data_IF_198670056889
#
_entry.id   IF_198670056889
#
_cell.length_a   1.000
_cell.length_b   1.000
_cell.length_c   1.000
_cell.angle_alpha   90.00
_cell.angle_beta   90.00
_cell.angle_gamma   90.00
#
_symmetry.space_group_name_H-M   'P 1'
#
loop_
_entity.id
_entity.type
_entity.pdbx_description
1 polymer ?
#
# COMPACT_ATOMS: atom_id res chain seq x y z
N UNK A 1 29.52 6.39 -5.79
CA UNK A 1 29.61 7.76 -5.11
C UNK A 1 28.19 7.75 -4.39
N UNK A 2 27.83 7.00 -3.20
CA UNK A 2 26.96 6.90 -1.94
C UNK A 2 27.62 7.48 -0.90
N UNK A 3 27.43 8.95 -1.22
CA UNK A 3 27.95 9.66 0.04
C UNK A 3 27.71 9.01 1.34
N UNK A 4 29.05 9.08 2.27
CA UNK A 4 28.65 8.55 3.65
C UNK A 4 27.68 9.51 3.96
N UNK A 5 26.41 9.12 4.30
CA UNK A 5 25.45 9.78 5.23
C UNK A 5 26.52 10.11 6.89
N UNK A 6 26.88 10.93 7.36
CA UNK A 6 27.43 11.00 8.29
C UNK A 6 26.42 11.18 9.55
N UNK A 7 26.15 9.63 9.63
CA UNK A 7 25.01 9.06 10.30
C UNK A 7 26.22 9.49 12.29
N UNK A 8 27.18 9.20 12.00
CA UNK A 8 27.91 8.73 13.53
C UNK A 8 27.87 10.35 14.57
N UNK A 9 27.47 11.59 13.98
CA UNK A 9 27.00 12.55 14.67
C UNK A 9 25.58 12.54 15.49
N UNK A 10 24.67 11.68 15.31
CA UNK A 10 23.62 11.71 15.16
C UNK A 10 23.28 10.72 17.16
N UNK A 11 22.62 12.08 18.11
CA UNK A 11 22.15 11.03 19.06
C UNK A 11 21.23 10.07 18.65
N UNK A 12 21.22 9.12 20.45
CA UNK A 12 20.62 7.59 20.14
C UNK A 12 19.17 8.23 20.23
N UNK A 13 18.59 9.05 20.40
CA UNK A 13 17.07 8.70 20.19
C UNK A 13 16.62 9.24 18.91
N UNK A 14 17.18 10.02 17.93
CA UNK A 14 16.84 10.54 16.32
C UNK A 14 17.08 8.72 16.07
N UNK A 15 18.20 8.19 16.25
CA UNK A 15 18.86 6.75 15.28
C UNK A 15 17.50 5.97 15.22
N UNK A 16 17.25 5.49 16.74
CA UNK A 16 15.66 4.93 17.03
C UNK A 16 14.95 5.37 16.76
N UNK A 17 14.46 6.62 16.35
CA UNK A 17 13.36 7.27 15.81
C UNK A 17 13.21 6.94 14.40
N UNK A 18 14.19 7.00 13.49
CA UNK A 18 14.48 6.58 12.54
C UNK A 18 14.43 5.63 11.76
N UNK A 19 14.81 4.41 12.62
CA UNK A 19 14.71 3.11 12.50
C UNK A 19 13.45 2.58 12.60
N UNK A 20 12.51 3.16 13.73
CA UNK A 20 11.19 2.19 13.80
C UNK A 20 9.95 3.16 12.75
N UNK A 21 10.87 4.51 12.17
CA UNK A 21 9.61 5.65 11.21
C UNK A 21 9.80 4.51 10.06
N UNK A 22 10.93 3.82 9.93
CA UNK A 22 11.55 3.14 8.21
C UNK A 22 10.79 1.58 8.49
N UNK A 23 10.75 1.13 9.71
CA UNK A 23 9.76 0.18 9.65
C UNK A 23 8.66 0.54 9.08
N UNK A 24 8.00 1.39 10.21
CA UNK A 24 6.52 1.89 10.38
C UNK A 24 6.04 2.10 8.22
N UNK A 25 7.13 2.95 8.52
CA UNK A 25 6.88 3.42 6.58
C UNK A 25 6.76 2.13 5.48
N UNK A 26 7.73 1.19 5.84
CA UNK A 26 7.55 -0.11 5.17
C UNK A 26 6.32 -0.93 5.47
N UNK A 27 6.00 -1.17 6.48
CA UNK A 27 4.37 -1.64 6.57
C UNK A 27 3.74 -1.08 6.03
N UNK A 28 3.44 0.83 6.09
CA UNK A 28 2.41 1.47 5.58
C UNK A 28 2.29 1.09 3.81
N UNK A 29 3.74 1.51 3.41
CA UNK A 29 3.56 1.05 2.21
C UNK A 29 3.02 -0.19 1.20
N UNK A 30 3.72 -1.36 2.54
CA UNK A 30 3.18 -2.74 1.91
C UNK A 30 1.43 -2.76 1.97
N UNK A 31 0.93 -1.96 2.98
CA UNK A 31 -0.63 -1.69 3.19
C UNK A 31 -1.18 -0.94 2.10
N UNK A 32 -0.51 -0.34 2.25
CA UNK A 32 -1.68 0.66 0.52
C UNK A 32 -1.29 -0.03 -0.55
N UNK A 33 -0.20 -0.49 -0.86
CA UNK A 33 -0.33 -1.53 -2.28
C UNK A 33 -0.93 -3.18 -2.08
N UNK A 34 -1.15 -3.37 -0.97
CA UNK A 34 -2.29 -4.77 -0.64
C UNK A 34 -2.99 -4.19 -0.90
N UNK A 35 -3.88 -3.15 -0.24
CA UNK A 35 -4.82 -2.32 -0.43
C UNK A 35 -5.41 -1.94 -1.87
N UNK A 36 -5.21 -1.42 -2.41
CA UNK A 36 -4.78 -0.98 -3.87
C UNK A 36 -5.03 -2.17 -4.81
N UNK A 37 -4.30 -3.16 -4.57
CA UNK A 37 -4.20 -4.64 -5.55
C UNK A 37 -5.70 -5.01 -4.97
N UNK A 38 -6.32 -5.35 -4.01
CA UNK A 38 -7.33 -6.08 -3.55
C UNK A 38 -8.30 -5.12 -4.10
N UNK A 39 -8.36 -3.49 -3.80
CA UNK A 39 -9.49 -3.24 -4.81
C UNK A 39 -9.11 -2.98 -6.31
N UNK A 40 -8.54 -3.29 -6.86
CA UNK A 40 -8.08 -3.47 -8.47
C UNK A 40 -9.26 -4.83 -8.74
N UNK A 41 -8.56 -6.20 -7.86
CA UNK A 41 -9.25 -7.25 -8.04
C UNK A 41 -11.04 -7.37 -7.73
N UNK A 42 -11.31 -6.72 -6.82
CA UNK A 42 -12.19 -6.39 -6.57
C UNK A 42 -13.59 -5.58 -7.72
N UNK A 43 -12.90 -4.37 -8.03
CA UNK A 43 -13.51 -3.61 -9.30
C UNK A 43 -13.57 -4.67 -10.61
N UNK A 44 -12.64 -5.44 -10.86
CA UNK A 44 -12.65 -6.58 -12.02
C UNK A 44 -13.56 -7.74 -11.70
N UNK A 45 -13.74 -8.43 -10.94
CA UNK A 45 -14.89 -9.35 -10.47
C UNK A 45 -16.41 -8.47 -10.25
N UNK A 46 -16.23 -6.99 -9.71
CA UNK A 46 -17.76 -6.60 -10.27
C UNK A 46 -18.00 -6.64 -11.90
N UNK A 47 -17.01 -6.19 -12.64
CA UNK A 47 -17.18 -6.05 -14.05
C UNK A 47 -17.98 -7.31 -14.55
N UNK A 48 -17.24 -8.57 -14.08
CA UNK A 48 -17.48 -10.16 -14.38
C UNK A 48 -18.86 -10.20 -13.90
N UNK A 49 -19.22 -9.80 -12.53
CA UNK A 49 -20.76 -10.12 -12.00
C UNK A 49 -21.73 -9.71 -12.35
N UNK A 50 -21.77 -8.10 -12.70
CA UNK A 50 -22.59 -7.10 -12.62
C UNK A 50 -23.03 -6.79 -13.82
N UNK A 51 -21.60 -6.48 -14.91
CA UNK A 51 -21.70 -6.31 -16.39
C UNK A 51 -22.11 -7.16 -17.26
N UNK A 52 -20.63 -8.31 -17.02
CA UNK A 52 -21.10 -9.33 -18.40
C UNK A 52 -22.32 -10.14 -18.11
N UNK A 53 -22.30 -10.35 -16.40
CA UNK A 53 -23.34 -11.77 -16.82
C UNK A 53 -25.21 -10.85 -16.71
N UNK A 54 -24.98 -9.14 -16.75
CA UNK A 54 -26.31 -8.99 -17.38
C UNK A 54 -26.61 -8.49 -18.53
N UNK A 55 -25.25 -8.25 -19.45
CA UNK A 55 -24.93 -8.75 -20.77
C UNK A 55 -25.78 -9.70 -21.60
N UNK A 56 -25.13 -11.04 -20.91
CA UNK A 56 -25.89 -12.51 -21.05
C UNK A 56 -26.92 -12.50 -21.08
N UNK A 57 -27.27 -12.43 -19.72
CA UNK A 57 -28.89 -12.07 -19.22
C UNK A 57 -30.31 -11.35 -20.35
N UNK A 58 -30.14 -10.11 -20.87
CA UNK A 58 -30.83 -9.24 -21.52
C UNK A 58 -30.04 -10.07 -23.14
N UNK A 59 -29.35 -10.33 -22.95
CA UNK A 59 -28.87 -11.38 -24.65
C UNK A 59 -30.03 -12.42 -24.87
N UNK A 60 -30.19 -13.44 -23.81
CA UNK A 60 -30.91 -14.49 -23.72
C UNK A 60 -32.62 -14.37 -23.56
N UNK A 61 -32.63 -13.29 -22.91
CA UNK A 61 -34.40 -12.62 -23.06
C UNK A 61 -34.70 -12.14 -24.58
N UNK A 62 -33.22 -11.49 -24.39
CA UNK A 62 -34.42 -11.00 -26.36
C UNK A 62 -34.44 -12.07 -27.36
N UNK A 63 -33.35 -13.21 -27.12
CA UNK A 63 -33.95 -14.19 -27.86
C UNK A 63 -34.92 -15.49 -27.10
N UNK A 64 -35.60 -15.26 -26.19
CA UNK A 64 -36.34 -15.86 -25.81
C UNK A 64 -37.57 -14.87 -26.27
N UNK A 65 -37.91 -13.87 -26.35
CA UNK A 65 -39.46 -12.97 -27.13
C UNK A 65 -39.41 -13.32 -28.21
N UNK A 66 -38.10 -12.84 -29.26
CA UNK A 66 -37.96 -13.69 -30.34
C UNK A 66 -38.81 -14.81 -30.56
N UNK A 67 -38.41 -15.95 -30.00
CA UNK A 67 -38.90 -17.58 -30.00
C UNK A 67 -40.58 -17.32 -29.74
N UNK A 68 -40.73 -16.27 -28.28
CA UNK A 68 -42.31 -16.48 -28.59
C UNK A 68 -43.15 -15.63 -29.34
N UNK A 69 -42.39 -14.65 -29.25
CA UNK A 69 -42.98 -13.55 -30.88
C UNK A 69 -43.34 -14.78 -32.13
N UNK A 70 -42.50 -15.56 -32.34
CA UNK A 70 -42.81 -16.31 -34.07
C UNK A 70 -43.86 -17.35 -32.89
N UNK A 71 -44.02 -17.89 -31.95
CA UNK A 71 -45.04 -18.94 -31.12
C UNK A 71 -46.00 -18.12 -31.14
N UNK A 72 -46.38 -17.12 -30.93
CA UNK A 72 -47.65 -16.29 -30.95
C UNK A 72 -48.29 -16.10 -32.57
N UNK A 73 -47.19 -15.79 -33.64
CA UNK A 73 -47.84 -15.74 -34.59
C UNK A 73 -48.45 -16.97 -35.30
N UNK A 74 -47.61 -18.05 -34.92
CA UNK A 74 -47.92 -18.83 -35.35
C UNK A 74 -49.60 -19.58 -34.74
N UNK A 75 -49.58 -19.38 -33.86
CA UNK A 75 -50.74 -19.54 -33.02
C UNK A 75 -52.30 -18.70 -33.57
N UNK A 76 -51.71 -17.02 -33.72
CA UNK A 76 -52.63 -16.54 -34.92
C UNK A 76 -52.70 -17.39 -36.22
N UNK A 77 -51.95 -17.45 -37.09
CA UNK A 77 -52.36 -18.80 -38.02
C UNK A 77 -53.01 -19.61 -37.83
N UNK A 78 -53.05 -20.43 -36.32
CA UNK A 78 -54.56 -22.02 -36.38
C UNK A 78 -55.51 -20.87 -35.86
N UNK A 79 -55.83 -19.80 -35.64
CA UNK A 79 -56.74 -18.75 -35.44
C UNK A 79 -57.36 -18.46 -33.96
N UNK A 80 -56.12 -18.44 -33.09
CA UNK A 80 -56.10 -18.05 -31.75
C UNK A 80 -55.58 -16.39 -31.54
N UNK A 81 -56.56 -15.72 -32.10
CA UNK A 81 -56.30 -14.48 -32.42
C UNK A 81 -56.00 -13.81 -31.13
N UNK A 82 -56.17 -13.99 -29.74
CA UNK A 82 -55.73 -13.17 -28.83
C UNK A 82 -54.15 -13.44 -28.87
N UNK A 83 -53.32 -14.52 -29.47
CA UNK A 83 -51.96 -14.66 -29.55
C UNK A 83 -51.90 -13.38 -30.00
N UNK A 84 -52.94 -12.54 -30.33
CA UNK A 84 -52.18 -11.56 -31.42
C UNK A 84 -51.62 -9.93 -29.89
N UNK A 85 -52.39 -10.27 -28.88
CA UNK A 85 -51.39 -9.50 -27.49
C UNK A 85 -50.05 -9.88 -27.34
N UNK A 86 -49.82 -11.12 -27.16
CA UNK A 86 -48.93 -11.68 -26.68
C UNK A 86 -47.82 -11.32 -27.89
N UNK A 87 -48.17 -11.48 -29.04
CA UNK A 87 -46.88 -10.95 -29.50
C UNK A 87 -46.45 -9.56 -29.94
N UNK A 88 -47.14 -8.63 -29.64
CA UNK A 88 -47.07 -7.40 -29.42
C UNK A 88 -46.45 -7.11 -27.99
N UNK A 89 -46.74 -7.76 -26.86
CA UNK A 89 -46.18 -7.95 -25.46
C UNK A 89 -44.53 -8.69 -25.85
N UNK A 90 -43.93 -9.63 -26.18
CA UNK A 90 -42.89 -10.19 -26.71
C UNK A 90 -41.92 -9.13 -27.31
N UNK A 91 -42.87 -8.08 -28.26
CA UNK A 91 -42.05 -7.26 -29.11
C UNK A 91 -41.93 -6.18 -28.57
N UNK A 92 -42.52 -5.63 -27.09
CA UNK A 92 -41.75 -4.35 -26.69
C UNK A 92 -41.19 -4.79 -25.66
N UNK A 93 -41.19 -6.02 -24.98
CA UNK A 93 -39.84 -6.73 -23.93
C UNK A 93 -38.98 -7.12 -24.71
N UNK A 94 -38.64 -7.20 -26.31
CA UNK A 94 -37.36 -7.46 -26.86
C UNK A 94 -37.03 -6.21 -26.73
N UNK A 95 -37.84 -4.72 -26.92
CA UNK A 95 -37.42 -3.16 -27.38
C UNK A 95 -37.04 -3.17 -25.76
N UNK A 96 -37.04 -3.34 -25.17
CA UNK A 96 -36.75 -2.94 -23.45
C UNK A 96 -35.43 -3.58 -23.09
N UNK A 97 -35.15 -4.98 -23.68
CA UNK A 97 -34.41 -5.81 -23.73
C UNK A 97 -32.98 -5.33 -24.35
N UNK A 98 -32.92 -4.85 -25.36
CA UNK A 98 -32.64 -4.15 -26.63
C UNK A 98 -32.02 -2.42 -26.07
N UNK A 99 -32.85 -2.32 -25.27
CA UNK A 99 -32.52 -0.92 -25.03
C UNK A 99 -31.95 -1.33 -23.67
N UNK A 100 -32.03 -2.01 -22.88
CA UNK A 100 -30.79 -2.38 -21.42
C UNK A 100 -29.11 -2.24 -22.30
N UNK A 101 -29.13 -3.54 -23.90
CA UNK A 101 -27.42 -3.29 -23.89
C UNK A 101 -27.49 -2.26 -25.27
N UNK A 102 -28.18 -1.26 -25.62
CA UNK A 102 -28.04 -0.48 -26.32
C UNK A 102 -27.44 0.72 -25.51
N UNK A 103 -27.65 0.99 -24.00
CA UNK A 103 -27.12 1.69 -23.13
C UNK A 103 -26.20 1.93 -22.46
N UNK A 104 -25.36 0.79 -23.02
CA UNK A 104 -24.00 0.45 -22.05
C UNK A 104 -22.91 1.08 -22.99
N UNK A 105 -22.39 1.10 -21.88
CA UNK A 105 -21.00 1.93 -22.72
C UNK A 105 -19.65 0.84 -23.08
N UNK A 106 -20.00 -0.48 -22.52
CA UNK A 106 -18.62 -1.37 -22.47
C UNK A 106 -18.67 -2.32 -23.84
N UNK A 107 -19.66 -2.02 -24.69
CA UNK A 107 -19.91 -2.79 -25.55
C UNK A 107 -18.83 -2.79 -26.65
N UNK A 108 -18.12 -3.99 -27.28
CA UNK A 108 -17.29 -3.89 -28.18
C UNK A 108 -17.74 -3.12 -29.49
N UNK A 109 -16.90 -3.17 -30.06
CA UNK A 109 -17.45 -2.42 -32.03
C UNK A 109 -18.06 -3.68 -32.35
N UNK A 110 -17.90 -4.76 -32.37
CA UNK A 110 -18.97 -5.62 -33.09
C UNK A 110 -20.18 -6.05 -32.60
N UNK A 111 -20.09 -6.50 -31.26
CA UNK A 111 -21.40 -6.04 -30.25
C UNK A 111 -22.53 -4.88 -30.70
N UNK A 112 -21.78 -3.84 -30.81
CA UNK A 112 -22.41 -2.68 -31.49
C UNK A 112 -23.18 -2.97 -32.50
N UNK A 113 -22.32 -3.01 -33.35
CA UNK A 113 -22.75 -3.44 -35.08
C UNK A 113 -23.96 -4.41 -34.83
N UNK A 114 -23.56 -5.61 -34.32
CA UNK A 114 -24.34 -6.63 -34.15
C UNK A 114 -26.18 -6.41 -34.10
N UNK A 115 -25.90 -5.37 -32.61
CA UNK A 115 -26.76 -4.94 -31.94
C UNK A 115 -27.73 -3.85 -32.93
N UNK A 116 -26.77 -2.94 -33.62
CA UNK A 116 -27.58 -2.46 -34.55
C UNK A 116 -28.03 -2.90 -35.86
N UNK A 117 -27.76 -3.76 -36.25
CA UNK A 117 -28.29 -4.72 -37.20
C UNK A 117 -29.40 -5.89 -37.18
N UNK A 118 -29.46 -6.30 -35.59
CA UNK A 118 -30.56 -6.95 -34.86
C UNK A 118 -31.93 -5.89 -34.39
N UNK A 119 -31.27 -4.73 -34.39
CA UNK A 119 -32.53 -3.40 -34.27
C UNK A 119 -33.29 -3.04 -35.56
N UNK A 120 -32.77 -2.99 -36.80
CA UNK A 120 -33.16 -2.94 -37.75
C UNK A 120 -34.06 -4.36 -38.38
N UNK A 121 -34.07 -5.60 -38.49
CA UNK A 121 -34.02 -6.77 -38.67
C UNK A 121 -35.28 -6.88 -37.58
N UNK A 122 -35.65 -6.84 -36.07
CA UNK A 122 -36.52 -6.62 -35.35
C UNK A 122 -37.87 -5.87 -36.26
N UNK A 123 -37.74 -4.43 -36.26
CA UNK A 123 -38.11 -3.19 -36.79
C UNK A 123 -39.48 -4.01 -37.94
N UNK A 124 -38.09 -4.57 -38.99
CA UNK A 124 -38.89 -5.42 -40.08
C UNK A 124 -39.75 -6.33 -40.08
N UNK A 125 -38.87 -7.41 -38.59
CA UNK A 125 -40.36 -8.36 -38.25
C UNK A 125 -41.79 -7.98 -37.65
N UNK A 126 -41.27 -7.03 -36.46
CA UNK A 126 -42.52 -6.42 -36.41
C UNK A 126 -43.65 -5.62 -37.42
N UNK A 127 -43.07 -5.33 -37.90
CA UNK A 127 -43.97 -4.62 -39.32
C UNK A 127 -44.66 -5.83 -40.14
N UNK A 128 -43.75 -6.70 -40.40
CA UNK A 128 -44.52 -8.03 -41.07
C UNK A 128 -45.25 -8.79 -40.24
N UNK A 129 -45.33 -9.18 -39.16
CA UNK A 129 -46.05 -9.74 -38.20
C UNK A 129 -47.33 -9.07 -38.05
N UNK A 130 -47.12 -7.54 -38.02
CA UNK A 130 -48.58 -7.26 -37.89
C UNK A 130 -48.99 -7.22 -39.12
N UNK A 131 -48.88 -7.52 -39.94
CA UNK A 131 -49.38 -7.62 -41.73
C UNK A 131 -50.20 -9.47 -41.20
N UNK A 132 -49.15 -10.10 -40.87
CA UNK A 132 -49.51 -11.04 -40.73
C UNK A 132 -50.97 -11.43 -39.96
N UNK A 133 -51.07 -10.62 -38.34
CA UNK A 133 -52.22 -10.35 -37.99
C UNK A 133 -53.14 -10.29 -38.45
N UNK A 134 -53.15 -9.05 -39.30
CA UNK A 134 -54.04 -8.24 -40.05
C UNK A 134 -54.93 -9.04 -40.91
N UNK A 135 -54.32 -9.88 -41.74
CA UNK A 135 -54.51 -11.18 -42.94
C UNK A 135 -55.40 -11.79 -42.42
N UNK A 136 -54.86 -12.24 -41.04
CA UNK A 136 -55.51 -13.30 -40.48
C UNK A 136 -56.88 -12.76 -40.05
N UNK A 137 -57.33 -11.30 -39.04
CA UNK A 137 -58.49 -10.62 -38.97
C UNK A 137 -59.21 -10.46 -40.07
N UNK A 138 -58.76 -9.98 -41.47
CA UNK A 138 -59.20 -10.14 -42.50
C UNK A 138 -60.03 -11.49 -43.20
N UNK A 139 -59.25 -12.56 -42.67
CA UNK A 139 -59.76 -14.09 -43.08
C UNK A 139 -58.72 -14.35 -44.37
N UNK A 140 -57.73 -13.59 -44.73
CA UNK A 140 -57.40 -14.06 -45.68
C UNK A 140 -55.94 -14.55 -45.45
N UNK A 141 -56.23 -16.05 -45.03
CA UNK A 141 -54.98 -16.98 -44.57
C UNK A 141 -53.84 -17.13 -45.70
N UNK A 142 -53.75 -16.83 -46.97
CA UNK A 142 -53.39 -17.28 -48.26
C UNK A 142 -52.34 -16.36 -47.57
N UNK A 143 -52.77 -14.73 -47.58
CA UNK A 143 -51.60 -13.90 -47.26
C UNK A 143 -50.75 -13.90 -46.22
N UNK A 144 -51.89 -14.35 -45.06
CA UNK A 144 -50.88 -14.38 -44.14
C UNK A 144 -50.13 -15.41 -43.59
N UNK A 145 -50.33 -16.83 -44.26
CA UNK A 145 -49.18 -18.01 -44.99
C UNK A 145 -47.93 -17.37 -45.74
N UNK A 146 -48.05 -16.50 -46.76
CA UNK A 146 -46.84 -16.07 -47.82
C UNK A 146 -46.24 -14.71 -46.38
N UNK A 147 -46.80 -14.06 -45.92
CA UNK A 147 -46.08 -13.24 -44.95
C UNK A 147 -45.07 -14.06 -43.49
N UNK A 148 -46.10 -14.93 -43.21
CA UNK A 148 -45.20 -15.94 -42.33
C UNK A 148 -43.48 -16.30 -43.13
N UNK A 149 -43.87 -16.94 -44.09
CA UNK A 149 -42.91 -17.62 -45.35
C UNK A 149 -41.95 -16.47 -45.48
N UNK A 150 -42.26 -15.18 -45.29
CA UNK A 150 -41.33 -13.82 -45.71
C UNK A 150 -40.66 -13.87 -44.29
N UNK A 151 -41.46 -13.80 -42.98
CA UNK A 151 -40.74 -13.73 -41.84
C UNK A 151 -39.66 -14.51 -40.93
N UNK A 152 -40.08 -16.18 -41.59
CA UNK A 152 -39.37 -17.06 -40.72
C UNK A 152 -37.46 -16.88 -41.15
N UNK A 153 -37.46 -16.38 -42.48
CA UNK A 153 -35.72 -16.46 -42.84
C UNK A 153 -35.59 -15.38 -41.29
N UNK A 154 -35.92 -14.03 -41.29
CA UNK A 154 -35.83 -12.62 -40.34
C UNK A 154 -35.31 -13.05 -39.29
N UNK A 155 -36.50 -14.11 -38.71
CA UNK A 155 -36.66 -14.50 -37.29
C UNK A 155 -35.22 -15.78 -36.89
N UNK A 156 -34.52 -16.56 -38.51
CA UNK A 156 -33.99 -17.43 -38.12
C UNK A 156 -32.44 -16.36 -38.15
N UNK A 157 -32.12 -15.31 -39.26
CA UNK A 157 -31.24 -14.22 -38.80
C UNK A 157 -30.85 -13.76 -37.57
N UNK A 158 -32.15 -13.32 -36.94
CA UNK A 158 -32.12 -12.46 -35.55
C UNK A 158 -31.51 -13.56 -34.55
N UNK A 159 -32.35 -14.92 -34.41
CA UNK A 159 -31.66 -16.23 -33.87
C UNK A 159 -30.14 -16.17 -33.88
N UNK A 160 -29.17 -16.32 -35.00
CA UNK A 160 -28.75 -16.49 -35.64
C UNK A 160 -27.51 -15.25 -34.76
N UNK A 161 -27.79 -14.22 -34.85
CA UNK A 161 -27.07 -12.51 -34.43
C UNK A 161 -27.18 -12.80 -32.83
N UNK A 162 -28.76 -13.33 -32.13
CA UNK A 162 -28.28 -13.68 -30.40
C UNK A 162 -27.71 -14.20 -30.65
N UNK A 163 -27.44 -15.73 -30.83
CA UNK A 163 -26.19 -16.58 -30.91
C UNK A 163 -24.91 -15.39 -30.70
N UNK A 164 -24.43 -15.43 -32.11
CA UNK A 164 -23.44 -14.68 -32.41
C UNK A 164 -22.93 -13.66 -31.41
N UNK A 165 -24.03 -12.62 -30.80
CA UNK A 165 -23.78 -11.76 -29.76
C UNK A 165 -23.30 -12.58 -28.54
N UNK A 166 -24.15 -13.86 -27.89
CA UNK A 166 -23.64 -14.52 -27.20
C UNK A 166 -22.30 -14.94 -26.71
N UNK A 167 -21.91 -15.75 -28.27
CA UNK A 167 -20.45 -15.71 -28.15
C UNK A 167 -19.36 -14.96 -28.18
N UNK A 168 -19.80 -13.48 -28.85
CA UNK A 168 -18.92 -12.64 -28.34
C UNK A 168 -18.71 -12.22 -26.60
N UNK A 169 -20.27 -12.49 -26.09
CA UNK A 169 -20.22 -11.95 -24.73
C UNK A 169 -19.34 -12.90 -23.93
N UNK A 170 -19.13 -14.39 -24.28
CA UNK A 170 -18.53 -15.42 -23.46
C UNK A 170 -17.23 -14.82 -23.55
N UNK A 171 -16.31 -14.72 -24.98
CA UNK A 171 -15.23 -14.67 -25.63
C UNK A 171 -15.21 -13.17 -24.43
N UNK A 172 -15.70 -12.28 -24.32
CA UNK A 172 -15.18 -11.01 -23.49
C UNK A 172 -15.17 -11.35 -21.92
N UNK A 173 -16.57 -12.08 -21.67
CA UNK A 173 -16.50 -12.68 -19.92
C UNK A 173 -14.70 -13.83 -19.80
N UNK A 174 -14.46 -14.54 -20.72
CA UNK A 174 -13.21 -15.30 -20.42
C UNK A 174 -12.37 -14.16 -20.63
N UNK A 175 -11.91 -13.17 -21.63
CA UNK A 175 -10.76 -12.21 -21.14
C UNK A 175 -10.76 -11.67 -20.15
N UNK A 176 -12.22 -11.13 -19.50
CA UNK A 176 -11.98 -10.54 -18.37
C UNK A 176 -11.24 -11.43 -17.28
N UNK A 177 -11.95 -12.52 -17.38
CA UNK A 177 -11.70 -13.45 -15.93
C UNK A 177 -10.04 -13.50 -16.19
N UNK A 178 -9.18 -13.74 -17.16
CA UNK A 178 -8.15 -14.44 -17.65
C UNK A 178 -7.19 -13.01 -17.26
N UNK A 179 -7.99 -11.51 -17.05
CA UNK A 179 -7.39 -10.69 -16.95
C UNK A 179 -7.32 -10.87 -15.36
N UNK A 180 -8.11 -10.84 -15.00
CA UNK A 180 -7.98 -10.99 -13.54
C UNK A 180 -7.35 -11.98 -12.32
N UNK A 181 -7.98 -13.31 -13.19
CA UNK A 181 -6.67 -14.22 -12.47
C UNK A 181 -5.04 -13.56 -12.54
N UNK A 182 -4.37 -13.03 -13.79
CA UNK A 182 -3.17 -12.32 -14.14
C UNK A 182 -2.88 -11.52 -13.27
N UNK A 183 -3.79 -10.57 -13.18
CA UNK A 183 -3.56 -9.25 -11.78
C UNK A 183 -3.45 -9.73 -10.76
N UNK A 184 -4.39 -11.01 -10.09
CA UNK A 184 -4.33 -11.63 -8.58
C UNK A 184 -3.11 -12.14 -8.76
N UNK A 185 -1.94 -12.76 -9.92
CA UNK A 185 -1.19 -13.29 -9.39
C UNK A 185 -0.37 -12.61 -9.23
N UNK A 186 0.02 -11.42 -9.98
CA UNK A 186 0.85 -10.52 -9.89
C UNK A 186 0.55 -9.35 -8.79
N UNK A 187 -0.29 -9.39 -8.14
CA UNK A 187 -0.97 -8.80 -7.04
C UNK A 187 0.19 -9.74 -5.81
N UNK A 188 -0.34 -10.95 -5.98
CA UNK A 188 0.50 -12.07 -4.91
C UNK A 188 2.03 -11.86 -4.63
N UNK A 189 2.40 -12.09 -6.14
CA UNK A 189 3.91 -12.08 -6.28
C UNK A 189 4.25 -10.82 -5.57
N UNK A 190 4.30 -9.68 -6.02
CA UNK A 190 4.89 -8.19 -5.40
C UNK A 190 4.29 -8.07 -4.10
N UNK A 191 2.96 -8.39 -3.38
CA UNK A 191 2.74 -8.55 -1.66
C UNK A 191 3.87 -8.97 -1.04
N UNK A 192 3.84 -10.58 -1.59
CA UNK A 192 5.04 -11.53 -1.37
C UNK A 192 6.40 -10.85 -1.27
N UNK A 193 6.79 -10.57 -2.85
CA UNK A 193 8.36 -9.94 -2.80
C UNK A 193 8.41 -8.58 -1.55
N UNK A 194 7.00 -7.70 -1.98
CA UNK A 194 7.58 -6.66 -0.49
C UNK A 194 7.65 -7.26 0.55
N UNK A 195 6.89 -7.98 1.09
CA UNK A 195 6.69 -8.38 2.57
C UNK A 195 7.95 -8.83 3.40
N UNK A 196 8.73 -10.02 1.91
CA UNK A 196 9.85 -10.53 2.11
C UNK A 196 10.96 -9.53 2.53
N UNK A 197 11.06 -8.74 1.65
CA UNK A 197 11.94 -7.19 1.38
C UNK A 197 11.58 -6.57 2.92
N UNK A 198 11.10 -6.03 3.05
CA UNK A 198 10.78 -5.78 4.51
C UNK A 198 10.45 -6.11 5.91
N UNK A 199 10.86 -7.74 5.92
CA UNK A 199 11.32 -8.77 6.81
C UNK A 199 12.68 -8.64 6.71
N UNK A 200 13.57 -8.69 5.47
CA UNK A 200 14.98 -8.85 5.24
C UNK A 200 15.26 -7.36 6.52
N UNK A 201 14.83 -6.49 5.59
CA UNK A 201 15.38 -4.66 6.01
C UNK A 201 14.98 -4.78 7.48
N UNK A 202 13.63 -4.89 8.70
CA UNK A 202 13.45 -5.04 9.60
C UNK A 202 14.39 -5.56 10.87
N UNK A 203 15.01 -7.14 9.92
CA UNK A 203 16.07 -8.20 10.33
C UNK A 203 17.22 -6.99 10.73
N UNK A 204 17.88 -6.60 9.31
CA UNK A 204 18.98 -5.82 9.35
C UNK A 204 19.24 -4.70 9.78
N UNK A 205 18.08 -4.03 10.34
CA UNK A 205 18.11 -2.92 11.62
C UNK A 205 17.80 -3.06 12.70
N UNK A 206 17.07 -4.56 12.94
CA UNK A 206 17.55 -4.82 14.34
C UNK A 206 18.74 -5.18 14.63
N UNK A 207 19.61 -6.26 13.48
CA UNK A 207 21.09 -6.64 13.70
C UNK A 207 21.46 -5.35 14.20
N UNK A 208 21.29 -4.29 13.25
CA UNK A 208 22.36 -3.01 13.17
C UNK A 208 21.85 -2.51 14.83
N UNK A 209 20.65 -2.48 15.13
CA UNK A 209 20.53 -1.68 16.79
C UNK A 209 21.43 -2.42 17.91
N UNK A 210 21.18 -3.69 17.49
CA UNK A 210 21.54 -4.67 18.29
C UNK A 210 23.29 -4.82 18.83
N UNK A 211 23.90 -4.63 17.93
CA UNK A 211 24.99 -4.33 17.82
C UNK A 211 26.16 -2.95 17.99
N UNK A 212 25.39 -2.11 17.49
CA UNK A 212 25.74 -0.51 17.75
C UNK A 212 25.09 0.37 19.34
N UNK A 213 24.17 -0.56 19.77
CA UNK A 213 23.85 0.45 20.88
C UNK A 213 23.40 -0.52 22.01
N UNK A 214 23.09 -2.12 21.95
CA UNK A 214 22.61 -2.39 23.20
C UNK A 214 24.14 -3.30 23.58
N UNK A 215 25.27 -3.59 22.74
CA UNK A 215 26.33 -4.34 22.82
C UNK A 215 27.26 -2.95 23.82
N UNK A 216 27.30 -1.66 23.29
CA UNK A 216 28.26 -0.44 24.17
C UNK A 216 27.47 -0.48 25.71
N UNK A 217 25.97 -0.29 25.64
CA UNK A 217 25.12 -0.22 26.81
C UNK A 217 25.59 -1.66 27.90
N UNK A 218 25.82 -3.09 27.36
CA UNK A 218 26.01 -3.64 28.23
C UNK A 218 27.30 -3.85 28.78
N UNK A 219 28.38 -3.15 28.24
CA UNK A 219 30.02 -3.37 28.50
C UNK A 219 30.12 -2.32 29.48
N UNK A 220 30.07 -1.14 29.16
CA UNK A 220 29.36 -0.13 30.28
C UNK A 220 28.79 -0.66 31.38
N UNK A 221 27.55 -0.65 31.31
CA UNK A 221 26.56 -1.71 32.47
C UNK A 221 27.69 -2.75 33.42
N UNK A 222 28.31 -3.45 32.52
CA UNK A 222 29.70 -4.57 33.31
C UNK A 222 30.62 -3.73 33.93
N UNK A 223 30.93 -3.05 33.30
CA UNK A 223 32.22 -1.97 33.46
C UNK A 223 31.78 -1.09 35.08
N UNK A 224 30.65 -0.43 35.13
CA UNK A 224 29.98 0.09 36.23
C UNK A 224 30.09 -0.81 37.21
N UNK A 225 29.32 -2.31 36.93
CA UNK A 225 29.30 -3.41 38.23
C UNK A 225 30.47 -3.30 38.82
N UNK A 226 31.75 -3.63 38.15
CA UNK A 226 33.02 -4.31 38.72
C UNK A 226 33.63 -2.43 39.12
N UNK A 227 33.48 -1.41 38.76
CA UNK A 227 33.80 -0.59 39.57
C UNK A 227 32.86 -0.14 41.21
N UNK A 228 32.10 -0.44 41.26
CA UNK A 228 31.23 -0.71 42.31
C UNK A 228 31.63 -2.13 43.49
N UNK A 229 32.61 -2.91 42.85
CA UNK A 229 33.18 -4.04 43.51
C UNK A 229 34.50 -3.52 43.63
N UNK A 230 34.88 -2.39 43.33
CA UNK A 230 36.24 -1.92 43.42
C UNK A 230 37.44 -2.18 42.37
N UNK A 231 36.87 -3.40 41.33
CA UNK A 231 37.63 -3.70 39.94
C UNK A 231 37.85 -2.22 39.36
N UNK A 232 38.37 -1.91 39.69
CA UNK A 232 39.13 -0.66 38.74
C UNK A 232 39.47 -0.71 37.09
N UNK A 233 39.73 -2.06 36.90
CA UNK A 233 40.43 -2.56 36.09
C UNK A 233 40.23 -2.98 34.32
N UNK A 234 38.70 -2.72 34.48
CA UNK A 234 37.80 -2.97 33.05
C UNK A 234 38.04 -2.05 32.27
N UNK A 235 38.42 -2.03 30.77
CA UNK A 235 38.74 -1.23 29.76
C UNK A 235 37.43 -1.46 28.82
N UNK A 236 36.86 -0.76 28.20
CA UNK A 236 35.44 -0.60 27.77
C UNK A 236 36.36 -0.34 26.02
N UNK A 237 35.70 -1.06 25.53
CA UNK A 237 35.87 -0.74 23.61
C UNK A 237 36.06 0.73 23.88
N UNK A 238 36.60 1.47 22.45
CA UNK A 238 36.00 2.70 21.53
C UNK A 238 35.16 2.86 21.19
N UNK A 239 34.06 3.49 21.42
CA UNK A 239 33.20 3.34 20.82
C UNK A 239 33.32 4.63 19.46
N UNK A 240 33.48 4.01 18.50
CA UNK A 240 33.71 5.02 17.76
C UNK A 240 32.95 6.10 17.03
N UNK A 241 31.48 6.22 17.50
CA UNK A 241 30.38 6.98 16.73
C UNK A 241 30.32 8.11 17.96
N UNK A 242 30.44 9.49 17.59
CA UNK A 242 30.56 10.59 18.54
C UNK A 242 28.88 11.05 18.65
N UNK A 243 27.96 10.14 19.49
CA UNK A 243 26.57 10.08 19.99
C UNK A 243 26.51 10.42 21.78
N UNK A 244 25.29 10.33 22.46
CA UNK A 244 25.29 10.12 23.54
C UNK A 244 25.72 8.81 24.50
N UNK A 245 26.33 8.07 23.51
CA UNK A 245 27.00 6.57 24.15
C UNK A 245 28.25 7.08 24.21
N UNK A 246 28.92 7.47 22.65
CA UNK A 246 30.35 8.22 22.71
C UNK A 246 30.87 9.04 24.01
N UNK A 247 29.75 9.46 23.78
CA UNK A 247 30.06 10.75 25.23
C UNK A 247 30.19 10.03 26.88
N UNK A 248 29.21 9.84 26.85
CA UNK A 248 28.87 8.98 28.05
C UNK A 248 30.33 7.81 28.72
N UNK A 249 30.40 7.20 27.59
CA UNK A 249 31.78 6.18 27.17
C UNK A 249 32.86 7.07 27.35
N UNK A 250 33.56 7.71 27.01
CA UNK A 250 34.28 9.20 27.28
C UNK A 250 34.15 9.58 28.51
N UNK A 251 32.73 10.16 29.04
CA UNK A 251 32.77 10.50 30.80
C UNK A 251 32.94 9.80 31.78
N UNK A 252 32.64 8.21 31.34
CA UNK A 252 32.74 7.40 32.48
C UNK A 252 34.38 6.62 32.52
N UNK A 253 34.99 6.47 31.39
CA UNK A 253 36.73 6.36 31.25
C UNK A 253 37.28 7.62 32.17
N UNK A 254 36.91 9.10 31.87
CA UNK A 254 37.78 9.74 32.64
C UNK A 254 37.16 10.27 34.41
N UNK A 255 36.25 9.55 34.48
CA UNK A 255 35.69 9.24 35.97
C UNK A 255 36.81 7.82 36.40
N UNK A 256 36.83 6.85 35.62
CA UNK A 256 37.67 5.88 36.49
C UNK A 256 39.32 6.43 36.36
N UNK A 257 39.45 7.00 35.95
CA UNK A 257 41.05 7.38 35.68
C UNK A 257 41.21 8.15 36.64
N UNK A 258 40.24 8.88 36.90
CA UNK A 258 40.38 10.12 37.90
C UNK A 258 40.28 9.25 39.13
N UNK A 259 39.45 8.05 39.77
CA UNK A 259 39.24 7.24 40.71
C UNK A 259 40.43 6.13 40.70
N UNK A 260 41.11 5.88 39.91
CA UNK A 260 42.54 5.48 40.10
C UNK A 260 43.37 6.36 40.46
N UNK A 261 43.64 7.65 40.04
CA UNK A 261 44.51 8.47 39.92
C UNK A 261 44.75 8.56 41.51
N UNK A 262 43.37 9.15 42.28
CA UNK A 262 43.00 9.11 43.94
C UNK A 262 43.83 7.89 44.71
N UNK A 263 42.92 6.47 44.20
CA UNK A 263 43.69 5.47 45.30
C UNK A 263 44.95 5.19 45.01
N UNK A 264 45.70 5.78 43.61
CA UNK A 264 47.38 5.73 43.31
C UNK A 264 48.01 6.66 44.03
N UNK A 265 47.19 7.80 44.50
CA UNK A 265 48.18 8.78 45.43
C UNK A 265 47.68 8.61 47.31
N UNK A 266 46.56 8.21 46.83
CA UNK A 266 46.71 7.53 48.88
C UNK A 266 47.37 5.95 49.20
N UNK A 267 48.43 5.86 48.23
CA UNK A 267 49.29 4.55 48.08
C UNK A 267 50.92 4.97 47.81
N UNK A 268 50.80 6.23 47.66
CA UNK A 268 52.43 6.76 47.44
C UNK A 268 52.28 7.57 48.64
N UNK A 269 53.58 7.04 49.51
CA UNK A 269 53.78 5.83 50.61
C UNK A 269 54.36 6.66 51.94
N UNK A 270 53.57 6.06 52.80
CA UNK A 270 53.62 6.23 55.00
C UNK A 270 55.03 5.09 55.11
N UNK A 271 56.07 5.42 53.65
CA UNK A 271 57.75 4.71 53.35
C UNK A 271 58.65 6.26 53.60
N UNK A 272 57.85 6.88 53.37
CA UNK A 272 58.75 8.58 53.51
C UNK A 272 59.51 9.07 54.80
N UNK A 273 58.63 8.65 56.11
CA UNK A 273 59.35 8.68 57.34
C UNK A 273 60.47 8.61 58.19
N UNK A 274 60.72 7.37 57.31
CA UNK A 274 62.28 6.51 58.19
C UNK A 274 63.37 6.83 57.65
N UNK A 275 63.72 7.56 56.13
CA UNK A 275 64.69 8.54 55.56
C UNK A 275 65.02 9.80 56.03
N UNK A 276 64.18 10.22 57.11
CA UNK A 276 64.73 12.12 57.36
C UNK A 276 65.14 12.18 58.92
N UNK A 277 65.33 10.82 59.63
CA UNK A 277 66.11 10.70 61.03
C UNK A 277 67.67 10.71 61.07
N UNK A 278 68.06 10.12 59.96
CA UNK A 278 69.31 9.71 59.93
C UNK A 278 70.69 10.92 59.01
N UNK A 279 69.67 11.85 58.47
CA UNK A 279 70.62 12.71 57.25
C UNK A 279 71.13 14.03 58.29
N UNK A 280 71.96 13.86 58.76
CA UNK A 280 72.18 14.85 59.42
C UNK A 280 73.32 15.89 58.59
N UNK A 281 73.42 17.38 59.36
CA UNK A 281 73.89 18.22 58.99
C UNK A 281 73.85 18.78 57.41
N UNK A 282 72.86 19.76 57.01
CA UNK A 282 73.77 21.23 56.32
C UNK A 282 72.55 21.67 55.84
N UNK A 283 72.50 23.04 56.42
CA UNK A 283 71.35 24.25 55.67
C UNK A 283 71.95 24.31 54.38
N UNK A 284 70.92 24.74 53.51
CA UNK A 284 71.58 26.05 52.36
C UNK A 284 70.48 26.93 52.24
N UNK A 285 70.94 27.97 52.28
CA UNK A 285 70.04 29.60 52.82
C UNK A 285 68.87 29.90 51.67
N UNK A 286 67.94 30.48 52.12
CA UNK A 286 66.93 31.10 51.26
C UNK A 286 66.80 32.36 50.29
N UNK A 287 67.18 32.12 49.06
CA UNK A 287 67.69 33.52 48.12
C UNK A 287 66.44 33.56 47.86
N UNK A 288 65.34 34.66 48.55
CA UNK A 288 64.83 35.64 47.59
C UNK A 288 65.21 35.95 46.31
N UNK A 289 63.74 35.42 45.21
CA UNK A 289 63.99 36.70 44.26
C UNK A 289 62.83 36.89 43.71
N UNK A 290 62.34 38.04 43.93
CA UNK A 290 61.18 38.94 44.23
C UNK A 290 60.77 39.52 42.59
N UNK A 291 59.99 39.49 42.06
CA UNK A 291 59.49 39.82 40.93
C UNK A 291 59.27 39.34 39.50
N UNK A 292 58.20 39.43 38.62
CA UNK A 292 57.53 40.42 38.97
C UNK A 292 56.30 39.86 38.21
N UNK A 293 54.81 40.45 38.88
CA UNK A 293 53.28 40.00 38.48
C UNK A 293 52.96 41.15 38.15
N UNK A 294 52.59 41.33 36.58
CA UNK A 294 51.77 42.29 36.36
C UNK A 294 50.72 41.79 35.04
N UNK A 295 49.55 41.59 35.45
CA UNK A 295 48.74 41.69 35.19
C UNK A 295 48.23 42.37 33.35
N UNK A 296 47.64 41.19 32.29
CA UNK A 296 46.49 42.12 31.29
C UNK A 296 45.71 41.73 31.52
N UNK A 297 44.90 42.73 32.24
CA UNK A 297 43.56 43.46 31.48
C UNK A 297 43.32 43.95 30.51
N UNK A 298 42.57 42.68 29.25
CA UNK A 298 41.70 43.63 28.39
C UNK A 298 40.46 42.48 27.87
N UNK A 299 39.51 43.36 27.94
CA UNK A 299 38.57 42.87 27.37
C UNK A 299 37.26 41.52 27.94
N UNK A 300 36.20 43.06 28.40
CA UNK A 300 34.73 42.21 28.35
C UNK A 300 33.86 43.47 28.20
N UNK A 301 33.45 44.11 27.33
CA UNK A 301 32.25 44.88 27.64
C UNK A 301 31.16 44.41 27.16
N UNK A 302 30.34 44.83 28.42
CA UNK A 302 28.38 45.09 27.90
C UNK A 302 27.90 43.20 27.74
N UNK A 303 27.02 42.47 28.35
CA UNK A 303 25.75 42.87 28.32
C UNK A 303 24.95 42.61 30.22
N UNK A 304 24.44 42.92 30.63
CA UNK A 304 23.84 42.58 31.79
C UNK A 304 22.03 42.61 31.20
N UNK A 305 21.70 41.34 30.58
CA UNK A 305 19.71 41.70 30.98
C UNK A 305 18.92 41.79 32.42
N UNK A 306 18.06 42.53 33.02
CA UNK A 306 17.62 43.06 33.24
C UNK A 306 16.43 42.19 33.55
N UNK A 307 16.30 41.31 35.20
CA UNK A 307 15.64 40.24 35.54
C UNK A 307 14.16 41.32 36.40
N UNK A 308 13.02 41.39 35.32
CA UNK A 308 11.64 41.67 35.56
C UNK A 308 11.11 41.00 36.11
N UNK A 309 10.58 40.37 37.43
CA UNK A 309 10.03 39.73 38.08
C UNK A 309 8.52 40.43 38.26
N UNK A 310 7.59 39.08 37.69
CA UNK A 310 5.89 39.39 37.47
C UNK A 310 5.63 38.52 38.84
N UNK A 311 4.79 39.09 39.48
CA UNK A 311 4.57 38.15 40.88
C UNK A 311 2.62 38.64 40.21
N UNK A 312 1.84 37.07 40.54
CA UNK A 312 0.71 36.57 40.38
C UNK A 312 -0.15 36.44 39.15
N UNK A 313 -0.80 35.44 39.52
CA UNK A 313 -2.42 35.25 39.45
C UNK A 313 -2.72 34.11 39.49
N UNK A 314 -3.98 33.94 40.25
CA UNK A 314 -4.33 32.70 40.87
C UNK A 314 -5.41 32.08 39.03
#
# INVERSE_FOLDING_TARGET
MIEKVKIDRFDLQPKIILAFVLVALLVGVTGVIGYTSVSTVDTQLETVVHDDVAEADAAMEMKYELESERLALHEVLTGEMNAAEEFRASQANFEKWYTTLAERDDLTADQQQLLSEMKAEHQEAKSTGEEVITAMEAGDKELANRKMDELDPIYIELEEDTITFEENDDAKMEASVASAATTTNNSHMMIIGLTTAAFVVAIAIGLFVAGRITTPIEQLSKASQAMSEGDLSTDLDDHVEDDELGRMIEAFTEMQANLRSVFHRSELPAVAYERAIWAGSSRPTIRDNTGDYRRSRSGCRRTCPEFRGDPGRE
#
